data_IF_444197618369
#
_entry.id   IF_444197618369
#
_cell.length_a   1.000
_cell.length_b   1.000
_cell.length_c   1.000
_cell.angle_alpha   90.00
_cell.angle_beta   90.00
_cell.angle_gamma   90.00
#
_symmetry.space_group_name_H-M   'P 1'
#
loop_
_entity.id
_entity.type
_entity.pdbx_description
1 polymer ?
#
# COMPACT_ATOMS: atom_id res chain seq x y z
N UNK A 1 16.15 -19.02 24.62
CA UNK A 1 14.50 -18.78 24.23
C UNK A 1 13.58 -19.46 23.69
N UNK A 2 12.55 -19.80 24.25
CA UNK A 2 11.72 -20.81 23.55
C UNK A 2 10.47 -19.21 23.06
N UNK A 3 10.64 -19.63 21.64
CA UNK A 3 9.60 -18.83 21.15
C UNK A 3 8.47 -19.73 20.92
N UNK A 4 7.39 -19.22 22.13
CA UNK A 4 5.71 -19.42 21.47
C UNK A 4 5.12 -19.72 20.67
N UNK A 5 4.35 -20.98 20.31
CA UNK A 5 3.40 -20.72 19.72
C UNK A 5 2.30 -20.42 20.16
N UNK A 6 1.67 -19.04 19.73
CA UNK A 6 0.54 -18.81 19.77
C UNK A 6 -0.53 -19.33 18.70
N UNK A 7 -1.68 -19.81 19.65
CA UNK A 7 -2.84 -20.52 19.45
C UNK A 7 -3.92 -19.69 19.65
N UNK A 8 -4.58 -19.28 18.37
CA UNK A 8 -6.04 -18.36 19.02
C UNK A 8 -6.92 -19.50 18.95
N UNK A 9 -7.43 -19.68 20.17
CA UNK A 9 -8.79 -20.43 20.33
C UNK A 9 -9.76 -19.60 20.37
N UNK A 10 -10.93 -19.41 19.67
CA UNK A 10 -11.81 -18.52 19.37
C UNK A 10 -12.51 -18.46 20.61
N UNK A 11 -11.93 -17.25 21.67
CA UNK A 11 -12.44 -16.17 22.73
C UNK A 11 -12.76 -14.97 22.16
N UNK A 12 -13.56 -14.49 22.31
CA UNK A 12 -14.08 -13.11 22.01
C UNK A 12 -12.99 -11.89 22.63
N UNK A 13 -12.03 -12.74 23.84
CA UNK A 13 -11.20 -11.61 24.53
C UNK A 13 -9.95 -12.39 24.30
N UNK A 14 -8.82 -11.58 23.99
CA UNK A 14 -7.11 -11.76 24.07
C UNK A 14 -7.43 -12.12 25.26
N UNK A 15 -6.66 -13.39 25.70
CA UNK A 15 -6.40 -13.98 26.91
C UNK A 15 -5.12 -13.76 27.58
N UNK A 16 -4.36 -12.89 26.89
CA UNK A 16 -3.10 -12.31 27.37
C UNK A 16 -2.60 -11.07 26.65
N UNK A 17 -3.21 -9.90 26.94
CA UNK A 17 -2.82 -8.66 26.59
C UNK A 17 -1.53 -8.11 26.36
N UNK A 18 -0.56 -9.54 27.36
CA UNK A 18 1.00 -8.76 27.22
C UNK A 18 2.03 -9.39 25.94
N UNK A 19 1.09 -10.37 25.12
CA UNK A 19 1.75 -10.71 23.94
C UNK A 19 1.12 -10.15 22.71
N UNK A 20 2.18 -9.95 21.94
CA UNK A 20 1.90 -9.24 20.56
C UNK A 20 0.92 -9.58 19.97
N UNK A 21 -0.53 -8.89 19.57
CA UNK A 21 -1.33 -9.77 18.79
C UNK A 21 -0.46 -10.17 17.65
N UNK A 22 -1.42 -11.68 16.89
CA UNK A 22 -0.80 -11.87 15.89
C UNK A 22 -1.99 -12.62 15.25
N UNK A 23 -2.78 -12.30 13.74
CA UNK A 23 -3.38 -12.49 13.35
C UNK A 23 -3.30 -13.97 13.16
N UNK A 24 -4.30 -14.88 12.36
CA UNK A 24 -4.25 -16.21 12.10
C UNK A 24 -4.13 -16.09 10.17
N UNK A 25 -4.26 -14.91 10.03
CA UNK A 25 -4.32 -14.61 8.68
C UNK A 25 -3.47 -14.15 8.01
N UNK A 26 -2.53 -13.25 8.74
CA UNK A 26 -1.41 -12.36 8.25
C UNK A 26 -1.03 -11.57 9.67
N UNK A 27 0.51 -12.10 10.41
CA UNK A 27 1.10 -11.65 11.39
C UNK A 27 0.97 -10.04 11.63
N UNK A 28 1.15 -9.78 10.33
CA UNK A 28 0.93 -7.95 10.77
C UNK A 28 -0.23 -7.62 10.71
N UNK A 29 -1.25 -7.87 10.30
CA UNK A 29 -2.92 -7.68 10.52
C UNK A 29 -3.06 -7.72 12.39
N UNK A 30 -3.47 -5.99 12.88
CA UNK A 30 -4.06 -6.12 14.09
C UNK A 30 -5.13 -4.91 13.96
N UNK A 31 -5.58 -5.07 15.48
CA UNK A 31 -6.69 -4.34 15.49
C UNK A 31 -7.09 -2.96 15.04
N UNK A 32 -5.64 -2.49 14.52
CA UNK A 32 -5.79 -1.26 13.82
C UNK A 32 -5.48 -1.23 12.30
N UNK A 33 -5.61 -2.19 11.65
CA UNK A 33 -5.45 -2.66 10.37
C UNK A 33 -6.78 -1.73 9.48
N UNK A 34 -6.63 -1.09 8.82
CA UNK A 34 -7.33 -0.61 7.67
C UNK A 34 -7.26 -0.95 6.47
N UNK A 35 -6.37 -1.77 5.98
CA UNK A 35 -6.09 -1.79 4.71
C UNK A 35 -4.71 -2.66 4.60
N UNK A 36 -4.48 -4.37 4.07
CA UNK A 36 -3.73 -4.77 3.74
C UNK A 36 -3.73 -5.41 1.98
N UNK A 37 -3.16 -5.08 1.44
CA UNK A 37 -3.36 -5.51 -0.14
C UNK A 37 -2.16 -5.85 -0.81
N UNK A 38 -1.82 -7.12 -1.14
CA UNK A 38 -1.14 -8.05 -1.55
C UNK A 38 -1.65 -9.23 -3.10
N UNK A 39 -1.23 -8.30 -3.63
CA UNK A 39 -1.48 -9.71 -5.21
C UNK A 39 -1.81 -11.42 -4.56
N UNK A 40 -0.64 -10.97 -4.19
CA UNK A 40 -0.12 -13.09 -4.26
C UNK A 40 -0.49 -13.70 -2.91
N UNK A 41 -1.23 -12.75 -1.69
CA UNK A 41 -1.81 -13.27 -0.57
C UNK A 41 -2.94 -14.70 -0.34
N UNK A 42 -2.12 -15.81 -0.19
CA UNK A 42 -2.98 -16.49 -0.19
C UNK A 42 -4.64 -16.47 0.80
N UNK A 43 -4.87 -15.81 1.14
CA UNK A 43 -6.60 -15.46 2.10
C UNK A 43 -6.83 -14.62 1.39
N UNK A 44 -6.33 -14.08 -0.33
CA UNK A 44 -7.01 -12.93 -0.61
C UNK A 44 -6.25 -12.59 -2.28
N UNK A 45 -5.72 -13.51 -2.93
CA UNK A 45 -5.04 -13.23 -4.19
C UNK A 45 -5.93 -12.53 -5.14
N UNK A 46 -5.13 -11.69 -5.83
CA UNK A 46 -5.47 -10.88 -6.60
C UNK A 46 -6.09 -11.69 -7.87
N UNK A 47 -7.55 -11.71 -8.78
CA UNK A 47 -8.19 -12.34 -9.54
C UNK A 47 -6.95 -12.76 -10.93
N UNK A 48 -7.24 -13.72 -11.82
CA UNK A 48 -6.00 -13.73 -12.66
C UNK A 48 -6.05 -12.52 -13.54
N UNK A 49 -4.83 -12.67 -14.58
CA UNK A 49 -4.76 -11.23 -15.02
C UNK A 49 -4.90 -10.09 -14.47
N UNK A 50 -4.61 -8.49 -14.84
CA UNK A 50 -4.19 -7.24 -14.38
C UNK A 50 -5.25 -6.20 -14.00
N UNK A 51 -7.09 -6.87 -14.61
CA UNK A 51 -7.85 -5.55 -14.53
C UNK A 51 -7.90 -4.48 -13.54
N UNK A 52 -8.69 -3.40 -14.08
CA UNK A 52 -8.87 -2.70 -13.31
C UNK A 52 -10.44 -2.99 -12.03
N UNK A 53 -10.43 -2.68 -11.04
CA UNK A 53 -11.44 -2.50 -10.22
C UNK A 53 -10.98 -3.29 -9.00
N UNK A 54 -11.84 -4.24 -8.36
CA UNK A 54 -11.45 -4.00 -6.39
C UNK A 54 -10.68 -5.27 -6.85
N UNK A 55 -9.84 -4.99 -5.75
CA UNK A 55 -9.02 -6.25 -5.10
C UNK A 55 -9.23 -6.22 -3.36
N UNK A 56 -9.14 -7.58 -3.02
CA UNK A 56 -9.42 -7.98 -1.94
C UNK A 56 -8.09 -6.91 -1.29
N UNK A 57 -8.86 -6.61 -0.37
CA UNK A 57 -8.24 -6.29 1.57
C UNK A 57 -8.23 -7.27 2.06
N UNK A 58 -6.76 -8.27 2.51
CA UNK A 58 -6.59 -9.23 3.36
C UNK A 58 -7.02 -8.43 5.29
N UNK A 59 -6.80 -7.76 5.20
CA UNK A 59 -7.14 -7.39 6.79
C UNK A 59 -8.80 -6.30 6.64
N UNK A 60 -9.65 -6.76 6.06
CA UNK A 60 -11.07 -6.61 5.66
C UNK A 60 -11.97 -6.67 7.06
N UNK A 61 -11.29 -7.29 7.98
CA UNK A 61 -12.37 -8.07 9.06
C UNK A 61 -11.70 -7.06 10.53
N UNK A 62 -10.72 -7.12 10.44
CA UNK A 62 -10.05 -5.83 11.46
C UNK A 62 -10.33 -4.60 10.69
N UNK A 63 -10.53 -3.86 9.67
CA UNK A 63 -10.95 -2.73 8.98
C UNK A 63 -12.86 -2.39 9.25
N UNK A 64 -13.43 -3.81 9.65
CA UNK A 64 -14.91 -3.88 9.69
C UNK A 64 -15.31 -3.52 10.48
N UNK A 65 -14.29 -4.04 11.98
CA UNK A 65 -14.69 -3.77 13.05
C UNK A 65 -13.97 -2.83 14.03
N UNK A 66 -12.80 -2.18 13.29
CA UNK A 66 -12.56 -0.65 13.83
C UNK A 66 -13.58 0.39 12.76
N UNK A 67 -13.85 0.17 12.16
CA UNK A 67 -15.20 1.05 11.14
C UNK A 67 -16.21 1.21 11.95
N UNK A 68 -16.81 -0.29 12.20
CA UNK A 68 -18.42 -0.64 12.10
C UNK A 68 -19.39 -0.37 11.08
N UNK A 69 -20.36 -0.62 11.58
CA UNK A 69 -21.20 -0.14 10.60
C UNK A 69 -21.94 -1.36 9.94
N UNK A 70 -21.42 -2.27 10.14
CA UNK A 70 -22.22 -3.52 9.22
C UNK A 70 -20.98 -3.62 7.80
N UNK A 71 -19.80 -3.25 7.87
CA UNK A 71 -19.03 -3.59 6.69
C UNK A 71 -18.50 -5.20 6.07
N UNK A 72 -17.95 -4.97 5.07
CA UNK A 72 -18.07 -6.40 4.53
C UNK A 72 -16.84 -6.50 3.56
N UNK A 73 -16.20 -7.82 3.33
CA UNK A 73 -15.27 -8.17 2.69
C UNK A 73 -15.22 -6.64 0.73
N UNK A 74 -16.41 -6.76 0.70
CA UNK A 74 -16.67 -6.18 -0.96
C UNK A 74 -17.12 -4.80 -0.25
N UNK A 75 -17.70 -3.98 0.07
CA UNK A 75 -17.35 -2.53 0.91
C UNK A 75 -15.61 -2.02 1.19
N UNK A 76 -15.18 -2.55 1.93
CA UNK A 76 -14.13 -2.90 1.80
C UNK A 76 -12.68 -3.33 1.30
N UNK A 77 -13.09 -3.42 -0.32
CA UNK A 77 -11.98 -3.86 -1.66
C UNK A 77 -11.67 -2.63 -1.66
N UNK A 78 -10.48 -2.81 -1.53
CA UNK A 78 -9.56 -1.96 -2.32
C UNK A 78 -9.87 -1.67 -3.59
N UNK A 79 -9.50 -0.28 -4.57
CA UNK A 79 -9.88 0.15 -6.12
C UNK A 79 -8.52 0.11 -7.06
N UNK A 80 -8.20 -0.80 -7.55
CA UNK A 80 -7.20 -0.79 -8.59
C UNK A 80 -7.81 0.12 -9.99
N UNK A 81 -6.96 1.01 -10.03
CA UNK A 81 -7.31 1.49 -11.17
C UNK A 81 -6.06 2.31 -12.24
N UNK A 82 -5.62 2.46 -13.55
CA UNK A 82 -5.13 2.53 -14.70
C UNK A 82 -5.61 3.54 -15.17
N UNK A 83 -5.32 4.26 -15.51
CA UNK A 83 -5.50 5.49 -17.29
C UNK A 83 -5.85 4.50 -18.29
N UNK A 84 -6.73 4.19 -19.23
CA UNK A 84 -6.84 3.55 -19.93
C UNK A 84 -5.39 3.60 -20.89
N UNK A 85 -4.95 2.24 -20.87
CA UNK A 85 -3.70 1.89 -21.75
C UNK A 85 -3.14 3.18 -22.83
N UNK A 86 -2.78 3.80 -22.93
CA UNK A 86 -1.52 4.17 -23.98
C UNK A 86 -0.22 3.15 -23.42
N UNK A 87 -0.38 1.99 -24.18
CA UNK A 87 1.07 1.03 -23.96
C UNK A 87 2.59 1.87 -23.87
N UNK A 88 2.32 3.18 -24.83
CA UNK A 88 3.41 3.82 -24.93
C UNK A 88 4.00 4.25 -23.60
N UNK A 89 2.89 4.06 -22.58
CA UNK A 89 3.39 5.48 -21.48
C UNK A 89 3.60 4.23 -19.82
N UNK A 90 2.66 3.29 -19.96
CA UNK A 90 2.49 2.45 -18.62
C UNK A 90 2.39 0.92 -19.44
N UNK A 91 2.89 -0.18 -19.23
CA UNK A 91 2.31 -1.71 -18.95
C UNK A 91 2.33 -2.32 -17.62
N UNK A 92 1.62 -3.49 -17.69
CA UNK A 92 1.71 -4.12 -16.33
C UNK A 92 1.67 -5.70 -16.70
N UNK A 93 2.67 -6.34 -16.06
CA UNK A 93 2.68 -7.90 -15.98
C UNK A 93 2.46 -8.22 -14.90
N UNK A 94 2.69 -9.54 -14.91
CA UNK A 94 2.43 -10.44 -13.20
C UNK A 94 3.99 -11.09 -13.19
N UNK A 95 4.75 -10.99 -12.22
CA UNK A 95 5.98 -11.94 -12.33
C UNK A 95 5.69 -13.09 -11.76
N UNK A 96 6.84 -13.98 -11.81
CA UNK A 96 7.01 -15.26 -11.66
C UNK A 96 6.44 -15.46 -10.40
N UNK A 97 6.21 -14.70 -9.01
CA UNK A 97 5.72 -14.91 -8.05
C UNK A 97 4.02 -14.53 -7.74
N UNK A 98 3.83 -13.97 -9.10
CA UNK A 98 2.35 -13.31 -9.45
C UNK A 98 2.59 -11.90 -8.67
N UNK A 99 3.46 -11.47 -8.21
CA UNK A 99 3.28 -9.97 -7.94
C UNK A 99 3.11 -8.99 -9.49
N UNK A 100 2.67 -7.85 -8.89
CA UNK A 100 2.68 -6.51 -9.85
C UNK A 100 3.72 -5.67 -10.53
N UNK A 101 3.82 -6.40 -11.68
CA UNK A 101 5.03 -5.16 -12.10
C UNK A 101 4.56 -4.45 -12.96
N UNK A 102 4.36 -2.68 -12.27
CA UNK A 102 4.44 -1.67 -13.29
C UNK A 102 5.50 -1.10 -14.33
N UNK A 103 5.55 -0.98 -15.02
CA UNK A 103 6.54 -0.50 -16.32
C UNK A 103 6.18 0.73 -17.14
N UNK A 104 6.77 2.02 -16.54
CA UNK A 104 6.80 2.79 -16.91
C UNK A 104 7.17 3.26 -18.05
N UNK A 105 7.05 4.35 -19.45
CA UNK A 105 7.59 4.83 -19.91
C UNK A 105 8.73 5.77 -19.57
N UNK A 106 9.91 5.67 -20.24
CA UNK A 106 10.83 6.98 -19.84
C UNK A 106 11.00 8.22 -20.33
N UNK A 107 10.02 8.43 -21.67
CA UNK A 107 9.43 9.09 -22.51
C UNK A 107 8.23 9.44 -22.71
N UNK A 108 8.02 11.14 -22.42
CA UNK A 108 6.29 11.10 -23.09
C UNK A 108 6.02 12.54 -21.71
N UNK A 109 5.03 12.97 -21.84
CA UNK A 109 4.06 13.81 -21.55
C UNK A 109 2.75 12.86 -21.01
N UNK A 110 2.34 13.20 -19.69
CA UNK A 110 0.41 12.92 -19.90
C UNK A 110 0.22 12.16 -18.60
N UNK A 111 -0.34 12.32 -17.33
CA UNK A 111 -1.54 11.48 -17.09
C UNK A 111 -1.28 10.50 -15.75
N UNK A 112 -2.26 10.12 -15.07
CA UNK A 112 -2.37 9.45 -13.90
C UNK A 112 -1.89 7.48 -14.46
N UNK A 113 -0.85 7.23 -13.78
CA UNK A 113 -0.09 5.98 -15.06
C UNK A 113 -0.77 4.26 -14.19
N UNK A 114 -1.36 4.92 -12.60
CA UNK A 114 -2.04 3.86 -12.04
C UNK A 114 -1.92 3.61 -10.00
N UNK A 115 -2.74 2.91 -9.91
CA UNK A 115 -2.16 2.94 -8.35
C UNK A 115 -3.46 1.58 -7.51
N UNK A 116 -3.32 1.63 -6.26
CA UNK A 116 -4.33 0.82 -5.36
C UNK A 116 -5.17 2.27 -4.69
N UNK A 117 -6.19 2.44 -4.79
CA UNK A 117 -7.15 3.56 -3.84
C UNK A 117 -7.68 3.03 -2.43
N UNK A 118 -7.78 3.67 -1.53
CA UNK A 118 -9.34 3.16 -0.26
C UNK A 118 -10.40 3.54 -1.04
N UNK A 119 -10.83 2.16 -0.36
CA UNK A 119 -12.78 2.26 -0.65
C UNK A 119 -12.97 3.35 0.53
N UNK A 120 -14.40 3.88 0.14
CA UNK A 120 -15.75 5.48 0.56
C UNK A 120 -15.69 5.11 2.35
N UNK A 121 -15.75 3.43 2.49
CA UNK A 121 -15.75 3.63 4.41
C UNK A 121 -14.49 3.77 5.16
N UNK A 122 -13.12 3.57 4.62
CA UNK A 122 -11.92 3.71 5.04
C UNK A 122 -11.69 5.33 5.21
N UNK A 123 -12.08 6.25 3.84
CA UNK A 123 -11.85 7.25 3.69
C UNK A 123 -12.37 7.93 4.55
N UNK A 124 -13.80 8.26 5.02
CA UNK A 124 -14.41 8.52 6.16
C UNK A 124 -13.89 8.10 7.04
N UNK A 125 -13.46 7.29 7.34
CA UNK A 125 -12.75 6.97 9.14
C UNK A 125 -11.71 7.26 9.38
N UNK A 126 -10.98 7.99 8.06
CA UNK A 126 -9.33 8.82 8.12
C UNK A 126 -10.13 10.09 8.21
N UNK A 127 -10.85 10.64 7.91
CA UNK A 127 -11.56 12.21 7.89
C UNK A 127 -12.38 12.29 8.96
N UNK A 128 -12.99 11.64 9.53
CA UNK A 128 -13.70 11.23 11.07
C UNK A 128 -12.48 11.32 12.26
N UNK A 129 -11.18 10.93 11.83
CA UNK A 129 -10.51 10.91 12.73
C UNK A 129 -9.21 11.12 12.04
N UNK A 130 -9.38 12.77 12.11
CA UNK A 130 -7.70 13.85 11.73
C UNK A 130 -6.39 13.63 12.73
N UNK A 131 -6.85 13.29 14.16
CA UNK A 131 -5.51 13.84 15.04
C UNK A 131 -4.92 12.30 15.43
N UNK A 132 -5.21 10.97 14.90
CA UNK A 132 -5.11 9.71 15.10
C UNK A 132 -3.60 9.53 14.46
N UNK A 133 -2.28 8.90 14.87
CA UNK A 133 -1.18 8.18 13.88
C UNK A 133 -1.75 7.44 13.20
N UNK A 134 -0.99 7.32 11.98
CA UNK A 134 -0.95 6.41 10.93
C UNK A 134 0.38 6.19 10.21
N UNK A 135 0.53 5.07 10.11
CA UNK A 135 1.30 4.31 9.20
C UNK A 135 1.27 3.37 8.17
N UNK A 136 1.67 3.80 7.08
CA UNK A 136 2.06 2.86 5.93
C UNK A 136 3.27 2.50 5.38
N UNK A 137 2.87 1.20 5.10
CA UNK A 137 4.37 0.31 4.56
C UNK A 137 3.67 -0.28 3.27
N UNK A 138 4.73 0.32 2.29
CA UNK A 138 4.96 -0.44 0.91
C UNK A 138 5.97 -1.46 0.87
N UNK A 139 5.60 -2.12 0.38
CA UNK A 139 6.67 -3.50 -0.21
C UNK A 139 6.99 -3.68 -1.88
N UNK A 140 7.80 -3.13 -2.16
CA UNK A 140 8.34 -3.07 -3.56
C UNK A 140 9.63 -3.72 -4.26
N UNK A 141 9.90 -3.87 -5.59
CA UNK A 141 11.09 -3.86 -5.92
C UNK A 141 11.10 -3.29 -6.95
N UNK A 142 12.18 -1.87 -7.03
CA UNK A 142 12.25 -0.95 -8.14
C UNK A 142 13.10 -1.43 -9.27
N UNK A 143 12.64 -1.96 -10.10
CA UNK A 143 13.33 -2.95 -11.33
C UNK A 143 14.13 -1.64 -12.70
N UNK A 144 13.39 -0.07 -12.40
CA UNK A 144 13.94 0.75 -13.37
C UNK A 144 14.38 1.79 -12.00
N UNK A 145 15.17 2.26 -11.97
CA UNK A 145 15.33 3.96 -11.58
C UNK A 145 14.38 4.81 -12.83
N UNK A 146 14.10 5.62 -11.82
CA UNK A 146 13.36 7.18 -12.76
C UNK A 146 14.86 7.78 -13.52
N UNK A 147 14.94 8.29 -14.55
CA UNK A 147 15.98 9.02 -15.09
C UNK A 147 16.19 10.38 -14.75
N UNK A 148 15.06 11.10 -13.79
CA UNK A 148 16.12 12.40 -13.18
C UNK A 148 15.06 12.06 -11.61
N UNK A 149 15.81 12.91 -10.65
CA UNK A 149 14.88 12.68 -9.23
C UNK A 149 13.62 13.70 -9.51
N UNK A 150 12.89 12.90 -10.49
CA UNK A 150 11.79 13.58 -10.40
C UNK A 150 10.76 13.66 -9.33
N UNK A 151 10.41 14.83 -8.57
CA UNK A 151 9.24 14.95 -7.81
C UNK A 151 8.33 13.54 -7.82
N UNK A 152 7.81 12.60 -7.38
CA UNK A 152 7.00 11.63 -7.50
C UNK A 152 6.41 11.45 -5.95
N UNK A 153 5.36 11.22 -6.01
CA UNK A 153 4.27 10.92 -4.69
C UNK A 153 3.89 9.57 -5.12
N UNK A 154 4.01 8.46 -4.42
CA UNK A 154 3.71 7.24 -4.44
C UNK A 154 2.89 6.58 -3.17
N UNK A 155 2.55 7.42 -2.38
CA UNK A 155 1.56 7.52 -1.25
C UNK A 155 1.45 8.64 -1.20
N UNK A 156 0.07 8.99 -0.97
CA UNK A 156 -0.70 9.84 -0.48
C UNK A 156 -2.38 10.07 -0.44
N UNK A 157 -3.01 10.26 1.28
CA UNK A 157 -3.21 10.63 1.60
C UNK A 157 -3.84 12.01 2.23
N UNK A 158 -4.57 12.96 1.47
CA UNK A 158 -4.15 14.64 1.50
C UNK A 158 -5.43 15.27 0.91
N UNK A 159 -6.02 16.23 1.14
CA UNK A 159 -6.81 17.05 -0.12
C UNK A 159 -6.40 17.21 -1.07
N UNK A 160 -7.40 17.15 -2.10
CA UNK A 160 -7.64 17.22 -3.42
C UNK A 160 -7.05 18.91 -4.02
N UNK A 161 -7.66 19.48 -3.39
CA UNK A 161 -7.52 21.02 -3.63
C UNK A 161 -6.15 21.81 -3.34
N UNK A 162 -5.47 20.70 -2.47
CA UNK A 162 -4.10 21.28 -1.68
C UNK A 162 -3.04 20.57 -1.02
N UNK A 163 -3.00 19.71 -2.28
CA UNK A 163 -1.96 18.45 -1.56
C UNK A 163 -0.52 19.25 -0.76
N UNK A 164 -0.05 19.90 -1.63
CA UNK A 164 1.25 20.59 -0.45
C UNK A 164 1.28 20.97 0.87
N UNK A 165 -0.09 21.27 1.40
CA UNK A 165 -0.16 21.91 2.52
C UNK A 165 -1.18 20.89 3.76
N UNK A 166 -2.18 20.16 3.16
CA UNK A 166 -2.76 19.46 3.51
C UNK A 166 -3.25 18.25 3.28
N UNK A 167 -2.07 17.90 3.95
CA UNK A 167 -2.06 16.11 3.72
C UNK A 167 -1.54 15.07 5.53
N UNK A 168 -1.98 13.84 5.48
CA UNK A 168 -1.80 13.17 6.36
C UNK A 168 -1.04 12.49 5.92
N UNK A 169 -0.76 11.56 5.07
CA UNK A 169 0.49 11.18 4.29
C UNK A 169 0.83 11.68 3.06
N UNK A 170 1.60 12.17 2.39
CA UNK A 170 2.81 12.04 1.27
C UNK A 170 3.79 11.86 1.11
N UNK A 171 3.99 10.79 0.81
CA UNK A 171 5.36 10.17 0.18
C UNK A 171 6.31 10.00 -0.66
N UNK A 172 7.29 9.57 -1.66
CA UNK A 172 7.63 9.34 -1.85
C UNK A 172 8.79 8.02 -1.53
N UNK A 173 8.85 6.59 -2.01
CA UNK A 173 10.08 5.71 -2.17
C UNK A 173 11.54 5.71 -2.54
N UNK A 174 11.83 5.45 -1.94
CA UNK A 174 13.76 5.45 -2.87
C UNK A 174 13.79 5.56 -4.26
N UNK A 175 14.30 6.08 -4.80
CA UNK A 175 14.88 5.60 -6.62
C UNK A 175 16.03 4.60 -6.32
N UNK A 176 15.83 3.49 -5.88
CA UNK A 176 17.04 2.91 -5.92
C UNK A 176 16.83 1.43 -5.92
N UNK A 177 17.49 0.59 -7.18
CA UNK A 177 17.17 -0.45 -7.94
C UNK A 177 17.25 -1.49 -6.31
N UNK A 178 16.43 -2.68 -7.04
CA UNK A 178 16.24 -3.91 -5.85
C UNK A 178 14.83 -3.62 -5.03
N UNK A 179 14.67 -4.39 -3.82
CA UNK A 179 13.81 -4.66 -2.82
C UNK A 179 14.01 -3.71 -1.88
N UNK A 180 12.76 -2.87 -1.70
CA UNK A 180 12.69 -1.73 -1.25
C UNK A 180 11.24 -1.97 -0.27
N UNK A 181 11.55 -1.39 1.33
CA UNK A 181 10.31 -1.72 2.12
C UNK A 181 10.42 -0.12 2.69
N UNK A 182 9.01 0.72 1.78
CA UNK A 182 9.37 2.13 2.33
C UNK A 182 8.07 1.91 3.64
N UNK A 183 8.33 3.46 4.47
CA UNK A 183 7.65 3.80 5.69
C UNK A 183 7.51 4.70 5.40
N UNK A 184 5.70 5.22 5.81
CA UNK A 184 5.50 6.87 5.86
C UNK A 184 4.66 6.61 7.30
N UNK A 185 5.32 7.29 7.76
CA UNK A 185 4.30 7.72 9.31
C UNK A 185 4.12 8.83 9.61
N UNK A 186 2.79 8.75 9.79
CA UNK A 186 2.40 10.41 10.29
C UNK A 186 1.90 10.36 12.04
N UNK A 187 2.97 10.77 13.12
CA UNK A 187 2.71 10.38 14.46
C UNK A 187 1.54 11.40 14.76
N UNK A 188 1.07 12.78 14.40
CA UNK A 188 0.41 13.17 14.97
C UNK A 188 -1.23 13.84 14.39
N UNK A 189 -1.18 13.22 13.46
CA UNK A 189 -2.66 13.51 12.45
C UNK A 189 -2.02 14.31 11.01
N UNK A 190 -3.38 14.93 10.26
CA UNK A 190 -2.95 16.08 9.29
C UNK A 190 -1.70 17.13 9.48
N UNK A 191 -1.17 17.50 8.49
CA UNK A 191 -0.60 18.69 8.16
C UNK A 191 -1.61 19.75 7.63
N UNK A 192 -1.76 20.71 7.92
CA UNK A 192 -2.98 21.83 7.37
C UNK A 192 -4.05 21.36 7.90
N UNK A 193 -4.71 21.62 7.47
CA UNK A 193 -6.83 21.33 7.62
C UNK A 193 -6.73 20.51 7.23
N UNK A 194 -7.56 19.33 7.87
CA UNK A 194 -8.07 17.80 8.07
C UNK A 194 -9.09 18.30 6.80
N UNK A 195 -9.31 17.12 5.42
CA UNK A 195 -9.85 17.39 4.53
C UNK A 195 -11.40 16.28 4.62
N UNK A 196 -12.42 16.90 4.31
CA UNK A 196 -13.68 15.99 4.56
C UNK A 196 -13.99 15.35 3.02
N UNK A 197 -14.97 14.08 3.47
CA UNK A 197 -15.24 13.41 2.44
C UNK A 197 -16.17 14.25 1.50
N UNK A 198 -16.29 14.38 0.23
CA UNK A 198 -15.70 13.76 -0.96
C UNK A 198 -13.88 13.97 -1.44
N UNK A 199 -13.42 15.33 -0.68
CA UNK A 199 -12.43 16.17 -1.20
C UNK A 199 -11.09 15.73 -0.37
N UNK A 200 -11.29 14.37 0.24
CA UNK A 200 -10.39 13.70 0.48
C UNK A 200 -9.49 12.70 -0.74
N UNK A 201 -8.47 12.45 -1.15
CA UNK A 201 -8.17 11.87 -1.91
C UNK A 201 -6.52 10.65 -1.04
N UNK A 202 -7.39 9.85 -0.98
CA UNK A 202 -6.93 8.53 -0.11
C UNK A 202 -6.41 7.83 -1.33
N UNK A 203 -5.34 8.15 -2.11
CA UNK A 203 -4.45 7.30 -2.73
C UNK A 203 -3.68 6.35 -1.89
N UNK A 204 -3.62 4.34 -2.28
CA UNK A 204 -2.83 4.11 -1.53
C UNK A 204 -1.38 4.28 -2.66
N UNK A 205 -0.81 3.07 -2.98
CA UNK A 205 0.55 3.08 -3.65
C UNK A 205 -0.12 3.36 -5.05
N UNK A 206 0.49 4.59 -5.85
CA UNK A 206 0.48 4.78 -7.02
C UNK A 206 2.12 4.53 -7.59
N UNK A 207 1.88 4.06 -8.99
CA UNK A 207 2.89 3.57 -10.17
C UNK A 207 2.44 4.66 -10.86
N UNK A 208 3.63 5.41 -10.71
CA UNK A 208 4.28 7.18 -11.27
C UNK A 208 3.80 8.35 -10.92
N UNK A 209 3.01 9.13 -11.22
CA UNK A 209 2.61 10.43 -10.95
C UNK A 209 1.16 10.25 -10.14
N UNK A 210 0.86 10.31 -8.70
CA UNK A 210 -0.22 11.09 -8.01
C UNK A 210 -0.49 12.28 -8.42
N UNK A 211 -1.90 12.59 -8.87
CA UNK A 211 -2.66 14.00 -8.81
C UNK A 211 -2.37 14.47 -6.68
N UNK A 212 -2.78 15.60 -6.91
CA UNK A 212 -3.21 16.86 -7.78
C UNK A 212 -1.84 18.04 -8.29
N UNK A 213 -0.87 17.08 -8.14
CA UNK A 213 0.35 18.20 -8.32
C UNK A 213 0.53 18.05 -9.67
N UNK A 214 0.26 19.16 -10.73
CA UNK A 214 0.07 19.52 -12.02
C UNK A 214 1.67 19.76 -12.63
N UNK A 215 2.44 19.75 -11.24
CA UNK A 215 3.82 20.28 -11.91
C UNK A 215 5.01 19.29 -11.68
N UNK A 216 4.73 17.79 -11.51
CA UNK A 216 5.22 16.98 -10.76
C UNK A 216 5.47 16.11 -12.30
N UNK A 217 6.60 15.62 -12.45
CA UNK A 217 7.04 14.92 -13.79
C UNK A 217 6.31 13.75 -13.83
N UNK A 218 5.20 13.64 -14.81
CA UNK A 218 4.02 12.61 -15.21
C UNK A 218 5.00 11.34 -15.87
N UNK A 219 5.95 11.52 -16.29
CA UNK A 219 6.51 9.76 -16.79
C UNK A 219 8.12 9.74 -16.66
N UNK A 220 8.48 10.38 -15.82
CA UNK A 220 10.16 10.29 -15.25
C UNK A 220 9.74 9.37 -14.62
N UNK A 221 8.79 8.28 -14.26
CA UNK A 221 8.49 7.37 -13.27
C UNK A 221 9.59 6.15 -12.73
N UNK A 222 9.91 5.86 -11.74
CA UNK A 222 10.18 4.45 -11.70
C UNK A 222 9.60 3.20 -12.12
N UNK A 223 10.61 2.30 -12.71
CA UNK A 223 9.23 0.78 -12.81
C UNK A 223 9.36 0.05 -11.57
N UNK A 224 8.51 -0.82 -10.97
CA UNK A 224 8.38 -1.18 -10.07
C UNK A 224 8.07 -2.54 -9.92
N UNK A 225 8.12 -3.70 -9.18
CA UNK A 225 6.96 -3.89 -8.76
C UNK A 225 6.27 -4.28 -7.06
N UNK A 226 4.93 -4.21 -7.36
CA UNK A 226 4.36 -4.49 -6.40
C UNK A 226 4.08 -5.36 -5.41
N UNK A 227 4.52 -5.90 -4.41
CA UNK A 227 4.07 -6.82 -3.66
C UNK A 227 3.25 -6.48 -2.28
N UNK A 228 3.37 -5.21 -1.94
CA UNK A 228 2.27 -5.30 -0.66
C UNK A 228 2.06 -4.07 -0.20
N UNK A 229 0.79 -3.62 0.35
CA UNK A 229 0.51 -2.34 0.85
C UNK A 229 -0.11 -2.21 2.72
N UNK A 230 0.36 -1.94 3.43
CA UNK A 230 -0.13 -1.90 4.35
C UNK A 230 -0.57 -0.63 5.39
N UNK A 231 -1.77 -0.34 5.48
CA UNK A 231 -2.45 0.73 6.79
C UNK A 231 -2.55 0.59 7.70
N UNK A 232 -2.07 1.62 8.99
CA UNK A 232 -2.45 0.92 10.28
C UNK A 232 -3.13 2.34 10.86
N UNK A 233 -3.85 2.38 11.78
CA UNK A 233 -4.31 3.32 12.81
C UNK A 233 -3.56 2.72 13.78
N UNK A 234 -2.48 3.81 14.16
CA UNK A 234 -1.85 3.47 15.54
C UNK A 234 -2.30 3.49 16.62
N UNK A 235 -2.70 4.44 16.97
CA UNK A 235 -3.81 4.40 18.56
C UNK A 235 -4.54 3.01 18.87
N UNK A 236 -5.50 2.19 17.28
CA UNK A 236 -6.12 1.75 17.46
C UNK A 236 -5.58 0.14 17.03
N UNK A 237 -4.25 0.12 16.81
CA UNK A 237 -3.92 -1.22 17.21
C UNK A 237 -3.38 -1.94 18.48
N UNK A 238 -3.13 -1.10 19.60
CA UNK A 238 -2.57 -0.72 20.55
C UNK A 238 -1.47 -1.19 21.17
N UNK A 239 -0.54 -1.19 19.35
CA UNK A 239 0.75 -1.06 19.53
C UNK A 239 1.27 0.00 19.45
N UNK A 240 2.85 0.71 19.27
CA UNK A 240 3.61 1.74 19.22
C UNK A 240 4.02 1.27 17.58
N UNK A 241 4.22 2.71 16.97
CA UNK A 241 4.93 2.32 16.19
C UNK A 241 5.99 1.54 15.46
N UNK A 242 6.94 1.94 16.80
CA UNK A 242 8.49 0.88 16.76
C UNK A 242 7.94 -0.68 16.38
N UNK A 243 6.88 -0.83 17.18
CA UNK A 243 6.20 -2.59 17.00
C UNK A 243 5.69 -2.93 16.02
N UNK A 244 5.14 -1.93 15.10
CA UNK A 244 4.68 -2.23 13.79
C UNK A 244 5.81 -1.96 12.77
N UNK A 245 6.66 -1.13 12.74
CA UNK A 245 7.45 -1.32 12.37
C UNK A 245 8.52 -2.31 12.69
N UNK A 246 8.85 -3.11 13.67
CA UNK A 246 9.79 -4.42 13.57
C UNK A 246 9.02 -5.35 13.00
N UNK A 247 7.48 -5.24 13.51
CA UNK A 247 6.86 -6.73 13.03
C UNK A 247 6.87 -6.71 11.30
N UNK A 248 6.70 -5.59 10.54
CA UNK A 248 6.63 -5.33 9.17
C UNK A 248 8.32 -5.41 8.62
N UNK A 249 9.10 -5.21 9.67
CA UNK A 249 10.32 -5.59 9.21
C UNK A 249 10.96 -6.74 8.71
N UNK A 250 10.47 -7.63 9.75
CA UNK A 250 10.41 -9.00 9.94
C UNK A 250 10.08 -9.79 9.21
N UNK A 251 8.48 -9.09 8.49
CA UNK A 251 7.88 -10.15 7.82
C UNK A 251 8.68 -9.87 5.98
N UNK A 252 8.79 -8.68 6.12
CA UNK A 252 9.50 -8.33 4.80
C UNK A 252 10.69 -9.34 4.67
N UNK A 253 11.90 -9.32 5.62
CA UNK A 253 12.78 -9.84 5.84
C UNK A 253 12.27 -11.37 5.23
N UNK A 254 11.41 -11.95 5.93
CA UNK A 254 10.95 -13.08 5.85
C UNK A 254 11.20 -13.63 4.45
N UNK A 255 10.09 -12.45 3.65
CA UNK A 255 9.21 -12.52 2.20
C UNK A 255 10.79 -12.56 1.20
N UNK A 256 11.68 -11.41 1.19
CA UNK A 256 12.62 -11.49 0.55
C UNK A 256 13.59 -12.44 0.71
N UNK A 257 13.99 -13.13 2.27
CA UNK A 257 15.36 -13.78 2.39
C UNK A 257 15.26 -15.26 1.46
N UNK A 258 16.55 -15.58 1.75
CA UNK A 258 16.69 -17.30 1.00
C UNK A 258 15.19 -18.06 1.42
N UNK A 259 14.50 -18.65 0.57
CA UNK A 259 13.59 -19.45 0.91
C UNK A 259 11.98 -18.79 0.85
N UNK A 260 12.29 -17.44 1.15
CA UNK A 260 10.94 -16.71 1.21
C UNK A 260 10.16 -16.43 -0.11
N UNK A 261 8.82 -16.22 0.10
CA UNK A 261 7.48 -16.12 -1.04
C UNK A 261 8.27 -15.39 -2.43
N UNK A 262 8.84 -14.34 -1.85
CA UNK A 262 9.32 -13.47 -3.21
C UNK A 262 11.23 -13.42 -3.33
N UNK A 263 11.42 -14.35 -2.94
CA UNK A 263 12.74 -15.02 -3.37
C UNK A 263 13.49 -15.28 -4.30
N UNK A 264 13.92 -14.20 -4.97
CA UNK A 264 14.61 -14.80 -6.32
C UNK A 264 13.38 -14.13 -7.55
N UNK A 265 12.12 -14.02 -7.51
CA UNK A 265 11.38 -13.54 -8.33
C UNK A 265 11.55 -12.93 -9.58
N UNK A 266 11.07 -13.53 -10.66
CA UNK A 266 11.57 -12.54 -12.01
C UNK A 266 10.42 -11.92 -12.56
N UNK A 267 10.96 -10.78 -13.75
CA UNK A 267 9.89 -10.22 -14.19
C UNK A 267 10.68 -10.04 -15.76
N UNK A 268 9.65 -9.91 -17.15
CA UNK A 268 10.30 -8.45 -18.33
C UNK A 268 11.23 -7.54 -17.77
N UNK A 269 12.18 -7.55 -17.79
CA UNK A 269 12.96 -6.20 -18.45
C UNK A 269 11.93 -4.82 -18.96
N UNK A 270 12.15 -3.61 -18.06
CA UNK A 270 11.20 -2.84 -18.58
C UNK A 270 11.46 -2.37 -20.14
N UNK A 271 12.71 -1.89 -20.49
CA UNK A 271 13.05 -1.60 -21.98
C UNK A 271 12.40 -2.86 -22.70
N UNK A 272 12.39 -3.69 -22.39
CA UNK A 272 11.71 -5.02 -23.40
C UNK A 272 10.09 -4.75 -23.70
N UNK A 273 9.26 -4.30 -23.08
CA UNK A 273 8.26 -4.07 -22.78
C UNK A 273 7.08 -2.62 -23.65
N UNK A 274 8.12 -1.73 -23.54
CA UNK A 274 7.43 0.04 -23.89
C UNK A 274 8.21 0.06 -25.01
N UNK A 275 9.01 -0.58 -25.56
CA UNK A 275 9.44 0.13 -27.15
C UNK A 275 8.89 -1.08 -28.19
N UNK A 276 7.70 -1.79 -27.48
CA UNK A 276 7.31 -2.31 -28.62
C UNK A 276 5.76 -1.63 -29.25
#
# INVERSE_FOLDING_TARGET
MAIGLDIVVPSAVDPDPTLPYASSIDARINPGSLMLVEPTHSQGAWPDGIGAGSKPNVAWQSAAALIGGGQTAASLAAQFSYDPLDPTKIAFQRTSRGALHAILSASGRGGKTGGVTLPPPMTAWIAANPTRGKVYFVWQVVTRAAPSAANTVDVFIGNYGSAASNYLIAGASQNVLGPQRSVFYAPTGWTGSPSSEPTLNAGGFFFGNSPPYGGLNDMNGRSTVFYSEHLVDIPASGLSFAQLDAIDQVAFTEAFGPGGRFYQDGWNTPASVINS
#
